data_IF_429634863110
#
_entry.id   IF_429634863110
#
_cell.length_a   1.000
_cell.length_b   1.000
_cell.length_c   1.000
_cell.angle_alpha   90.00
_cell.angle_beta   90.00
_cell.angle_gamma   90.00
#
_symmetry.space_group_name_H-M   'P 1'
#
loop_
_entity.id
_entity.type
_entity.pdbx_description
1 polymer ?
#
# COMPACT_ATOMS: atom_id res chain seq x y z
N UNK A 1 -51.28 -75.37 -0.26
CA UNK A 1 -50.32 -76.56 -0.83
C UNK A 1 -49.50 -75.34 -1.80
N UNK A 2 -48.21 -74.63 -2.13
CA UNK A 2 -46.66 -75.31 -1.14
C UNK A 2 -46.12 -74.04 -0.97
N UNK A 3 -45.87 -73.74 0.25
CA UNK A 3 -44.85 -72.15 -0.26
C UNK A 3 -43.62 -72.59 -0.11
N UNK A 4 -42.98 -72.13 -0.67
CA UNK A 4 -41.43 -71.86 -1.02
C UNK A 4 -40.75 -70.78 -0.74
N UNK A 5 -40.21 -70.27 0.35
CA UNK A 5 -39.35 -68.93 0.47
C UNK A 5 -38.13 -69.40 0.32
N UNK A 6 -38.01 -68.20 -0.73
CA UNK A 6 -36.50 -67.73 -1.23
C UNK A 6 -36.04 -66.86 -0.70
N UNK A 7 -34.62 -67.50 -0.12
CA UNK A 7 -33.90 -66.61 1.06
C UNK A 7 -33.52 -65.26 0.61
N UNK A 8 -33.81 -64.21 1.56
CA UNK A 8 -32.92 -63.03 1.66
C UNK A 8 -31.26 -63.54 1.49
N UNK A 9 -31.12 -62.55 -0.10
CA UNK A 9 -29.48 -61.85 0.00
C UNK A 9 -29.49 -60.69 0.12
N UNK A 10 -29.28 -59.68 0.98
CA UNK A 10 -29.23 -58.63 1.12
C UNK A 10 -28.27 -58.32 0.17
N UNK A 11 -27.69 -57.50 -0.71
CA UNK A 11 -26.88 -57.20 -1.60
C UNK A 11 -26.59 -56.02 -1.77
N UNK A 12 -27.35 -54.91 -0.86
CA UNK A 12 -27.09 -53.36 -1.10
C UNK A 12 -25.86 -53.34 -1.15
N UNK A 13 -24.49 -52.99 -1.95
CA UNK A 13 -23.79 -52.41 -2.44
C UNK A 13 -23.44 -50.77 -1.98
N UNK A 14 -24.01 -50.89 -0.93
CA UNK A 14 -23.79 -49.17 -1.00
C UNK A 14 -21.95 -49.04 -1.40
N UNK A 15 -21.85 -48.41 -2.43
CA UNK A 15 -20.68 -47.64 -3.24
C UNK A 15 -20.70 -46.58 -2.33
N UNK A 16 -19.43 -46.49 -1.39
CA UNK A 16 -19.03 -45.52 -0.76
C UNK A 16 -18.30 -44.89 -1.81
N UNK A 17 -18.80 -43.84 -2.52
CA UNK A 17 -18.11 -42.83 -3.18
C UNK A 17 -17.20 -41.84 -1.62
N UNK A 18 -16.12 -42.28 -1.46
CA UNK A 18 -15.23 -41.52 -1.32
C UNK A 18 -15.32 -39.77 -1.42
N UNK A 19 -15.91 -39.09 -0.81
CA UNK A 19 -15.76 -37.58 -0.91
C UNK A 19 -14.59 -37.69 -0.33
N UNK A 20 -13.34 -36.84 -1.68
CA UNK A 20 -12.15 -36.54 -1.48
C UNK A 20 -12.68 -35.09 -0.70
N UNK A 21 -12.06 -34.73 0.18
CA UNK A 21 -12.01 -33.70 1.11
C UNK A 21 -10.61 -33.26 0.80
N UNK A 22 -11.07 -31.93 0.15
CA UNK A 22 -9.69 -31.10 -0.69
C UNK A 22 -9.17 -30.36 0.87
N UNK A 23 -7.83 -31.02 1.04
CA UNK A 23 -7.55 -30.09 2.15
C UNK A 23 -7.17 -28.74 2.01
N UNK A 24 -7.68 -28.10 3.25
CA UNK A 24 -7.66 -26.83 3.23
C UNK A 24 -6.41 -26.28 3.59
N UNK A 25 -5.81 -25.07 2.69
CA UNK A 25 -4.94 -24.91 2.83
C UNK A 25 -4.51 -24.26 4.11
N UNK A 26 -3.50 -24.63 4.58
CA UNK A 26 -3.00 -24.38 6.00
C UNK A 26 -1.61 -23.01 6.02
N UNK A 27 -2.22 -21.48 5.98
CA UNK A 27 -1.27 -20.85 6.41
C UNK A 27 -0.05 -20.87 7.75
N UNK A 28 1.24 -20.69 7.26
CA UNK A 28 2.20 -20.41 8.25
C UNK A 28 2.14 -19.00 8.38
N UNK A 29 2.71 -18.36 9.58
CA UNK A 29 3.18 -16.91 9.94
C UNK A 29 4.38 -16.97 9.80
N UNK A 30 4.72 -15.73 9.06
CA UNK A 30 5.95 -15.34 8.52
C UNK A 30 6.16 -13.71 9.03
N UNK A 31 7.59 -14.01 9.38
CA UNK A 31 7.93 -12.43 9.30
C UNK A 31 8.59 -11.79 8.51
N UNK A 32 8.36 -10.44 8.14
CA UNK A 32 8.78 -9.52 7.44
C UNK A 32 9.48 -8.96 7.84
N UNK A 33 10.68 -8.22 8.07
CA UNK A 33 11.07 -6.79 8.21
C UNK A 33 10.56 -6.00 7.36
N UNK A 34 9.74 -4.88 7.70
CA UNK A 34 9.61 -3.81 6.95
C UNK A 34 10.86 -3.10 7.28
N UNK A 35 11.27 -1.94 6.12
CA UNK A 35 12.58 -0.54 6.44
C UNK A 35 11.45 0.42 7.03
N UNK A 36 12.06 1.02 7.88
CA UNK A 36 11.73 1.98 8.69
C UNK A 36 10.67 2.82 7.85
N UNK A 37 9.53 3.22 8.14
CA UNK A 37 8.73 4.13 7.12
C UNK A 37 9.34 5.60 7.13
N UNK A 38 9.47 6.17 6.13
CA UNK A 38 9.93 7.30 5.56
C UNK A 38 11.22 7.75 5.33
N UNK A 39 12.03 8.06 5.11
CA UNK A 39 13.09 9.32 4.86
C UNK A 39 12.66 10.64 5.43
N UNK A 40 12.89 10.88 6.43
CA UNK A 40 13.07 12.99 6.48
C UNK A 40 13.83 12.98 4.55
N UNK A 41 13.73 14.43 4.44
CA UNK A 41 14.53 14.61 3.19
C UNK A 41 16.05 14.81 3.80
N UNK A 42 16.61 14.82 3.06
CA UNK A 42 18.09 14.95 3.02
C UNK A 42 18.77 16.11 2.30
N UNK A 43 20.02 16.38 2.13
CA UNK A 43 20.49 17.46 1.54
C UNK A 43 20.35 19.15 2.25
N UNK A 44 20.94 20.14 0.99
CA UNK A 44 20.66 21.36 1.63
C UNK A 44 19.62 21.97 1.72
N UNK A 45 18.38 21.51 0.83
CA UNK A 45 17.00 21.82 1.53
C UNK A 45 16.24 20.76 1.69
N UNK A 46 16.40 20.17 2.65
CA UNK A 46 16.28 19.24 4.14
C UNK A 46 15.92 20.12 5.06
N UNK A 47 16.12 20.79 5.13
CA UNK A 47 15.27 22.12 6.52
C UNK A 47 14.38 22.76 6.20
N UNK A 48 14.32 23.33 4.88
CA UNK A 48 12.95 23.85 4.64
C UNK A 48 11.35 22.75 4.10
N UNK A 49 12.09 21.40 3.40
CA UNK A 49 11.31 20.69 2.86
C UNK A 49 10.37 19.85 4.59
N UNK A 50 11.52 19.30 5.58
CA UNK A 50 10.88 18.73 6.70
C UNK A 50 10.34 19.53 7.38
N UNK A 51 10.82 21.23 7.02
CA UNK A 51 9.92 22.18 8.02
C UNK A 51 8.76 21.84 7.60
N UNK A 52 8.09 21.88 6.72
CA UNK A 52 6.73 21.95 5.69
C UNK A 52 6.33 20.92 4.81
N UNK A 53 6.87 19.71 4.44
CA UNK A 53 6.23 18.99 3.66
C UNK A 53 6.31 17.17 4.45
N UNK A 54 7.30 17.51 5.78
CA UNK A 54 7.15 15.93 6.53
C UNK A 54 6.46 15.63 7.33
N UNK A 55 5.53 16.90 8.00
CA UNK A 55 4.36 16.58 8.84
C UNK A 55 3.26 15.66 8.55
N UNK A 56 2.83 15.19 7.49
CA UNK A 56 1.50 14.19 7.17
C UNK A 56 2.07 12.72 6.69
N UNK A 57 3.16 12.71 6.11
CA UNK A 57 3.73 11.82 4.74
C UNK A 57 5.44 11.73 4.58
N UNK A 58 6.01 10.85 4.40
CA UNK A 58 7.39 10.86 4.13
C UNK A 58 7.91 11.44 3.23
N UNK A 59 9.34 11.91 2.93
CA UNK A 59 10.11 12.58 1.58
C UNK A 59 9.70 11.80 0.31
N UNK A 60 9.84 10.45 0.18
CA UNK A 60 9.59 9.42 -0.87
C UNK A 60 8.23 9.88 -1.56
N UNK A 61 7.02 10.64 -0.63
CA UNK A 61 5.65 11.05 -1.65
C UNK A 61 6.30 12.28 -2.41
N UNK A 62 7.65 12.94 -2.08
CA UNK A 62 7.91 14.20 -3.08
C UNK A 62 8.93 13.39 -4.17
N UNK A 63 10.10 12.58 -3.64
CA UNK A 63 11.27 12.14 -3.79
C UNK A 63 11.33 11.40 -5.43
N UNK A 64 9.76 10.38 -4.99
CA UNK A 64 9.01 9.41 -6.09
C UNK A 64 8.88 10.10 -7.29
N UNK A 65 8.09 11.07 -7.03
CA UNK A 65 7.65 11.85 -8.37
C UNK A 65 8.21 12.20 -9.59
N UNK A 66 7.51 12.06 -10.80
CA UNK A 66 7.93 12.31 -12.20
C UNK A 66 8.74 13.76 -11.79
N UNK A 67 9.58 14.14 -13.07
CA UNK A 67 10.01 15.51 -12.75
C UNK A 67 9.05 16.17 -13.64
N UNK A 68 8.77 17.57 -12.42
CA UNK A 68 7.13 18.50 -12.49
C UNK A 68 7.97 19.97 -13.06
N UNK A 69 6.79 20.39 -13.63
CA UNK A 69 7.06 21.88 -13.94
C UNK A 69 7.10 22.83 -12.45
N UNK A 70 7.65 23.92 -12.32
CA UNK A 70 7.31 24.75 -11.32
C UNK A 70 6.11 25.01 -10.80
N UNK A 71 5.04 24.92 -11.79
CA UNK A 71 3.60 25.58 -11.80
C UNK A 71 2.67 24.16 -11.29
N UNK A 72 2.90 23.08 -11.54
CA UNK A 72 2.57 21.31 -11.26
C UNK A 72 3.36 21.60 -9.97
N UNK A 73 4.58 21.99 -9.14
CA UNK A 73 4.85 21.92 -7.74
C UNK A 73 3.88 23.27 -7.16
N UNK A 74 3.85 24.34 -7.52
CA UNK A 74 3.30 25.27 -7.59
C UNK A 74 1.61 24.79 -7.04
N UNK A 75 1.15 24.09 -7.95
CA UNK A 75 -0.86 23.37 -7.30
C UNK A 75 -0.75 22.51 -6.41
N UNK A 76 0.72 21.44 -6.28
CA UNK A 76 0.35 20.27 -5.39
C UNK A 76 0.46 21.05 -3.94
N UNK A 77 1.74 22.09 -3.91
CA UNK A 77 1.88 22.99 -2.66
C UNK A 77 0.96 23.22 -2.06
N UNK A 78 0.22 24.08 -3.23
CA UNK A 78 -1.09 24.70 -2.82
C UNK A 78 -2.34 23.90 -2.48
N UNK A 79 -2.65 22.45 -2.81
CA UNK A 79 -3.36 21.64 -2.57
C UNK A 79 -2.85 21.52 -1.04
N UNK A 80 -1.60 20.64 -0.87
CA UNK A 80 -1.21 20.69 0.32
C UNK A 80 -1.80 21.83 1.79
N UNK A 81 -1.46 22.93 1.27
CA UNK A 81 -2.16 23.90 2.17
C UNK A 81 -4.35 23.69 2.10
N UNK A 82 -4.17 23.79 0.95
CA UNK A 82 -5.51 24.07 1.16
C UNK A 82 -6.55 22.87 1.00
N UNK A 83 -6.86 22.03 0.57
CA UNK A 83 -7.58 20.72 0.92
C UNK A 83 -6.86 19.70 2.06
N UNK A 84 -5.31 20.19 2.12
CA UNK A 84 -4.88 18.68 3.67
C UNK A 84 -4.40 19.37 4.61
N UNK A 85 -4.42 20.73 4.68
CA UNK A 85 -4.61 21.86 5.83
C UNK A 85 -2.53 21.90 6.14
N UNK A 86 -2.44 21.93 5.36
CA UNK A 86 -0.77 21.99 5.68
C UNK A 86 -0.01 23.11 6.37
N UNK A 87 0.25 23.28 7.53
CA UNK A 87 0.35 24.74 8.08
C UNK A 87 1.40 25.87 8.09
N UNK A 88 1.48 25.99 6.55
CA UNK A 88 2.46 27.29 6.15
C UNK A 88 1.67 28.25 5.95
N UNK A 89 2.02 29.44 5.82
CA UNK A 89 1.59 30.41 4.96
C UNK A 89 1.90 30.34 3.67
N UNK A 90 0.94 31.18 2.52
CA UNK A 90 0.94 31.42 1.54
C UNK A 90 1.86 31.41 0.83
N UNK A 91 2.63 33.00 1.78
CA UNK A 91 3.73 33.59 1.28
C UNK A 91 5.32 32.19 1.41
N UNK A 92 4.90 31.29 2.00
CA UNK A 92 6.26 30.77 1.71
C UNK A 92 5.95 29.35 0.96
N UNK A 93 4.89 29.36 -0.42
CA UNK A 93 4.60 28.73 -1.31
C UNK A 93 5.81 28.93 -2.48
N UNK A 94 6.12 30.26 -2.78
CA UNK A 94 7.82 29.97 -3.87
C UNK A 94 8.39 29.32 -3.57
N UNK A 95 9.19 29.51 -1.89
CA UNK A 95 10.32 29.20 -1.30
C UNK A 95 9.97 27.17 -1.31
N UNK A 96 9.11 26.96 -0.82
CA UNK A 96 8.89 26.15 -0.29
C UNK A 96 8.81 24.81 -2.29
N UNK A 97 8.46 25.49 -3.30
CA UNK A 97 8.45 25.32 -5.07
C UNK A 97 9.93 25.23 -4.88
N UNK A 98 10.29 26.42 -5.25
CA UNK A 98 12.06 26.41 -5.72
C UNK A 98 12.71 25.43 -4.73
N UNK A 99 12.45 24.71 -3.38
CA UNK A 99 13.35 23.70 -3.27
C UNK A 99 13.25 22.65 -3.60
N UNK A 100 11.53 22.34 -4.05
CA UNK A 100 11.22 21.04 -4.64
C UNK A 100 11.94 20.68 -6.30
N UNK A 101 11.75 22.37 -6.71
CA UNK A 101 12.37 22.04 -8.10
C UNK A 101 13.51 21.73 -8.69
N UNK A 102 14.96 22.72 -7.07
CA UNK A 102 16.18 22.23 -7.17
C UNK A 102 16.28 21.08 -6.87
N UNK A 103 15.83 19.98 -5.59
CA UNK A 103 15.77 18.75 -5.42
C UNK A 103 15.66 17.69 -6.86
N UNK A 104 14.76 18.13 -7.30
CA UNK A 104 14.54 17.32 -9.01
C UNK A 104 15.98 17.47 -9.98
N UNK A 105 16.51 18.50 -10.12
CA UNK A 105 17.93 18.86 -10.69
C UNK A 105 18.68 17.71 -10.08
N UNK A 106 18.88 17.88 -8.87
CA UNK A 106 19.86 16.74 -8.04
C UNK A 106 20.06 15.87 -7.99
N UNK A 107 18.45 15.32 -8.21
CA UNK A 107 18.29 13.84 -9.07
C UNK A 107 18.51 12.95 -7.07
N UNK A 108 17.77 13.51 -6.30
CA UNK A 108 17.16 13.14 -5.19
C UNK A 108 15.87 13.15 -5.12
#
# INVERSE_FOLDING_TARGET
MKYKTIALLAGAALSLTAIAVAATPVFKSESVKIPVPGAYFQGTDAAILNQNCAYCHSANFVNDQPTLSPATWTAEVTKMQKAFGAPYDTAKIPSIVDALVARQKAGN
#
